data_IF_091181408714
#
_entry.id   IF_091181408714
#
_cell.length_a   1.000
_cell.length_b   1.000
_cell.length_c   1.000
_cell.angle_alpha   90.00
_cell.angle_beta   90.00
_cell.angle_gamma   90.00
#
_symmetry.space_group_name_H-M   'P 1'
#
loop_
_entity.id
_entity.type
_entity.pdbx_description
1 polymer ?
2 non-polymer ?
3 non-polymer ?
4 non-polymer ?
5 non-polymer ?
6 water ?
#
# COMPACT_ATOMS: atom_id res chain seq x y z
N UNK A 1 15.05 -6.25 13.38
CA UNK A 1 14.74 -7.21 12.28
C UNK A 1 14.29 -8.54 12.90
N UNK A 2 13.79 -8.47 14.14
CA UNK A 2 13.21 -9.61 14.82
C UNK A 2 11.83 -9.28 15.39
N UNK A 3 11.06 -10.29 15.81
CA UNK A 3 9.67 -10.02 16.24
C UNK A 3 9.59 -9.24 17.56
N UNK A 4 10.66 -9.31 18.36
CA UNK A 4 10.78 -8.49 19.55
C UNK A 4 10.72 -7.02 19.15
N UNK A 5 11.57 -6.64 18.19
CA UNK A 5 11.62 -5.27 17.67
C UNK A 5 10.30 -4.83 17.06
N UNK A 6 9.67 -5.76 16.36
CA UNK A 6 8.39 -5.47 15.73
C UNK A 6 7.32 -5.21 16.78
N UNK A 7 7.11 -6.22 17.85
CA UNK A 7 6.07 -6.05 18.84
C UNK A 7 6.40 -4.75 19.55
N UNK A 8 7.78 -4.29 19.88
CA UNK A 8 8.12 -3.04 20.58
C UNK A 8 7.64 -1.77 19.91
N UNK A 9 7.93 -1.70 18.61
CA UNK A 9 7.56 -0.56 17.77
C UNK A 9 6.04 -0.43 17.69
N UNK A 10 5.34 -1.57 17.71
CA UNK A 10 3.86 -1.56 17.60
C UNK A 10 3.10 -1.47 18.93
N UNK A 11 3.79 -1.58 20.07
CA UNK A 11 3.09 -1.53 21.37
C UNK A 11 2.10 -0.33 21.56
N UNK A 12 2.48 0.87 21.08
CA UNK A 12 1.54 1.98 21.19
C UNK A 12 0.18 1.72 20.47
N UNK A 13 0.11 0.71 19.60
CA UNK A 13 -1.14 0.40 18.90
C UNK A 13 -2.05 -0.59 19.65
N UNK A 14 -1.57 -1.11 20.76
CA UNK A 14 -2.22 -2.19 21.46
C UNK A 14 -3.66 -1.83 21.83
N UNK A 15 -3.87 -0.67 22.44
CA UNK A 15 -5.23 -0.34 22.89
C UNK A 15 -6.20 -0.20 21.72
N UNK A 16 -5.72 0.39 20.62
CA UNK A 16 -6.51 0.51 19.38
C UNK A 16 -6.90 -0.85 18.79
N UNK A 17 -5.94 -1.75 18.67
CA UNK A 17 -6.23 -3.10 18.14
C UNK A 17 -7.04 -4.03 19.10
N UNK A 18 -7.26 -3.57 20.31
CA UNK A 18 -8.12 -4.30 21.22
C UNK A 18 -9.48 -3.61 21.28
N UNK A 19 -9.72 -2.72 20.33
CA UNK A 19 -11.05 -2.12 20.16
C UNK A 19 -11.19 -0.73 20.75
N UNK A 20 -10.14 -0.21 21.38
CA UNK A 20 -10.15 1.16 21.89
C UNK A 20 -9.99 2.22 20.81
N UNK A 21 -10.02 3.52 21.18
CA UNK A 21 -9.88 4.58 20.20
C UNK A 21 -8.50 4.60 19.58
N UNK A 22 -8.42 5.09 18.36
CA UNK A 22 -7.11 5.33 17.72
C UNK A 22 -7.25 5.44 16.23
N UNK A 23 -6.13 5.23 15.50
CA UNK A 23 -4.80 5.01 16.08
C UNK A 23 -4.18 6.32 16.53
N UNK A 24 -3.46 6.30 17.64
CA UNK A 24 -2.78 7.48 18.16
C UNK A 24 -1.64 7.92 17.21
N UNK A 25 -1.19 9.15 17.39
CA UNK A 25 0.09 9.55 16.82
C UNK A 25 1.24 8.59 17.07
N UNK A 26 1.33 8.08 18.30
CA UNK A 26 2.44 7.21 18.69
C UNK A 26 2.34 5.84 17.99
N UNK A 27 1.11 5.37 17.80
CA UNK A 27 0.87 4.16 17.03
C UNK A 27 1.30 4.34 15.59
N UNK A 28 0.86 5.42 14.95
CA UNK A 28 1.24 5.67 13.57
C UNK A 28 2.77 5.80 13.44
N UNK A 29 3.39 6.46 14.41
CA UNK A 29 4.85 6.55 14.44
C UNK A 29 5.48 5.17 14.48
N UNK A 30 4.96 4.27 15.31
CA UNK A 30 5.50 2.90 15.41
C UNK A 30 5.45 2.18 14.07
N UNK A 31 4.27 2.15 13.44
CA UNK A 31 4.18 1.52 12.11
C UNK A 31 5.07 2.14 11.00
N UNK A 32 5.08 3.47 10.92
CA UNK A 32 5.91 4.20 9.97
C UNK A 32 7.38 3.87 10.19
N UNK A 33 7.81 3.84 11.45
CA UNK A 33 9.16 3.38 11.82
C UNK A 33 9.51 2.01 11.22
N UNK A 34 8.62 1.04 11.39
CA UNK A 34 8.76 -0.31 10.85
C UNK A 34 8.84 -0.32 9.34
N UNK A 35 7.97 0.45 8.71
CA UNK A 35 8.00 0.54 7.26
C UNK A 35 9.36 1.02 6.71
N UNK A 36 9.93 2.03 7.38
CA UNK A 36 11.17 2.68 6.94
C UNK A 36 12.34 1.72 7.15
N UNK A 37 12.22 0.91 8.20
CA UNK A 37 13.26 -0.05 8.57
C UNK A 37 13.17 -1.34 7.77
N UNK A 38 11.99 -1.63 7.19
CA UNK A 38 11.79 -2.82 6.34
C UNK A 38 12.00 -2.54 4.83
N UNK A 39 13.23 -2.21 4.44
CA UNK A 39 13.52 -1.76 3.07
C UNK A 39 13.70 -2.87 2.02
N UNK A 40 13.96 -4.10 2.46
CA UNK A 40 14.14 -5.21 1.52
C UNK A 40 12.96 -6.17 1.51
N UNK A 41 12.91 -7.06 0.52
CA UNK A 41 11.89 -8.11 0.44
C UNK A 41 11.97 -9.08 1.63
N UNK A 42 13.18 -9.48 2.00
CA UNK A 42 13.40 -10.29 3.18
C UNK A 42 12.91 -9.63 4.47
N UNK A 43 13.23 -8.35 4.65
CA UNK A 43 12.75 -7.58 5.81
C UNK A 43 11.24 -7.52 5.83
N UNK A 44 10.65 -7.28 4.66
CA UNK A 44 9.18 -7.18 4.55
C UNK A 44 8.55 -8.52 4.94
N UNK A 45 9.14 -9.64 4.46
CA UNK A 45 8.60 -10.96 4.85
C UNK A 45 8.70 -11.25 6.34
N UNK A 46 9.83 -10.91 6.95
CA UNK A 46 10.00 -11.17 8.35
C UNK A 46 8.99 -10.35 9.18
N UNK A 47 8.86 -9.08 8.85
CA UNK A 47 7.95 -8.19 9.58
C UNK A 47 6.49 -8.67 9.41
N UNK A 48 6.11 -9.03 8.19
CA UNK A 48 4.80 -9.69 7.92
C UNK A 48 4.49 -10.87 8.81
N UNK A 49 5.41 -11.83 8.87
CA UNK A 49 5.19 -13.01 9.69
C UNK A 49 5.18 -12.64 11.16
N UNK A 50 6.06 -11.75 11.60
CA UNK A 50 5.93 -11.24 12.99
C UNK A 50 4.56 -10.63 13.30
N UNK A 51 4.03 -9.81 12.39
CA UNK A 51 2.75 -9.18 12.68
C UNK A 51 1.60 -10.19 12.70
N UNK A 52 1.72 -11.23 11.87
CA UNK A 52 0.66 -12.24 11.78
C UNK A 52 0.63 -12.99 13.12
N UNK A 53 1.80 -13.38 13.62
CA UNK A 53 1.86 -14.11 14.89
C UNK A 53 1.44 -13.24 16.06
N UNK A 54 1.83 -11.98 16.03
CA UNK A 54 1.44 -11.05 17.08
C UNK A 54 -0.07 -10.82 17.07
N UNK A 55 -0.65 -10.66 15.88
CA UNK A 55 -2.11 -10.50 15.74
C UNK A 55 -2.81 -11.70 16.37
N UNK A 56 -2.25 -12.87 16.09
CA UNK A 56 -2.70 -14.12 16.70
C UNK A 56 -2.61 -14.14 18.23
N UNK A 57 -1.60 -13.52 18.81
CA UNK A 57 -1.36 -13.59 20.28
C UNK A 57 -2.03 -12.50 21.10
N UNK A 58 -2.76 -11.63 20.42
CA UNK A 58 -3.42 -10.53 21.12
C UNK A 58 -4.85 -10.95 21.52
N UNK A 59 -5.11 -10.89 22.81
CA UNK A 59 -6.40 -11.24 23.38
C UNK A 59 -7.44 -10.20 22.95
N UNK A 60 -8.54 -10.67 22.35
CA UNK A 60 -9.69 -9.81 22.00
C UNK A 60 -9.33 -8.81 20.92
N UNK A 61 -8.65 -9.33 19.90
CA UNK A 61 -8.24 -8.54 18.76
C UNK A 61 -9.45 -8.00 18.04
N UNK A 62 -9.42 -6.69 17.80
CA UNK A 62 -10.42 -6.06 16.97
C UNK A 62 -9.90 -6.07 15.53
N UNK A 63 -10.48 -6.94 14.71
CA UNK A 63 -10.00 -7.13 13.37
C UNK A 63 -10.08 -5.87 12.50
N UNK A 64 -11.20 -5.16 12.57
CA UNK A 64 -11.35 -3.92 11.82
C UNK A 64 -10.26 -2.89 12.14
N UNK A 65 -10.01 -2.67 13.43
CA UNK A 65 -9.00 -1.68 13.87
C UNK A 65 -7.58 -2.09 13.43
N UNK A 66 -7.23 -3.32 13.69
CA UNK A 66 -5.93 -3.89 13.23
C UNK A 66 -5.75 -3.71 11.73
N UNK A 67 -6.75 -4.06 10.92
CA UNK A 67 -6.64 -3.93 9.48
C UNK A 67 -6.51 -2.47 9.03
N UNK A 68 -7.05 -1.54 9.84
CA UNK A 68 -7.13 -0.15 9.45
C UNK A 68 -5.81 0.62 9.65
N UNK A 69 -4.88 0.08 10.41
CA UNK A 69 -3.69 0.87 10.79
C UNK A 69 -2.93 1.52 9.59
N UNK A 70 -2.54 0.71 8.58
CA UNK A 70 -1.77 1.35 7.49
C UNK A 70 -2.53 2.52 6.83
N UNK A 71 -3.81 2.35 6.47
CA UNK A 71 -4.55 3.44 5.83
C UNK A 71 -4.79 4.61 6.74
N UNK A 72 -5.14 4.33 8.00
CA UNK A 72 -5.33 5.44 8.92
C UNK A 72 -4.05 6.26 9.23
N UNK A 73 -2.90 5.59 9.20
CA UNK A 73 -1.57 6.20 9.48
C UNK A 73 -0.85 6.65 8.20
N UNK A 74 -1.47 6.39 7.05
CA UNK A 74 -0.84 6.74 5.72
C UNK A 74 0.53 6.06 5.54
N UNK A 75 0.58 4.78 5.88
CA UNK A 75 1.79 4.01 5.71
C UNK A 75 1.48 2.87 4.75
N UNK A 76 2.39 2.67 3.80
CA UNK A 76 2.17 1.75 2.69
C UNK A 76 2.52 0.31 3.03
N UNK A 77 1.88 -0.25 4.04
CA UNK A 77 2.04 -1.69 4.32
C UNK A 77 1.43 -2.57 3.18
N UNK A 78 2.23 -3.50 2.63
CA UNK A 78 1.81 -4.23 1.41
C UNK A 78 0.94 -5.47 1.63
N UNK A 79 0.11 -5.46 2.67
CA UNK A 79 -0.78 -6.55 3.01
C UNK A 79 -1.66 -6.02 4.12
N UNK A 80 -2.69 -6.79 4.45
CA UNK A 80 -3.67 -6.41 5.45
C UNK A 80 -3.28 -7.07 6.75
N UNK A 81 -3.13 -6.29 7.81
CA UNK A 81 -2.82 -6.83 9.14
C UNK A 81 -4.02 -7.65 9.73
N UNK A 82 -3.80 -8.94 9.99
CA UNK A 82 -4.79 -9.87 10.57
C UNK A 82 -4.06 -11.08 11.13
N UNK A 83 -4.76 -11.95 11.84
CA UNK A 83 -4.12 -13.20 12.26
C UNK A 83 -3.89 -14.16 11.09
N UNK A 84 -4.32 -13.77 9.91
CA UNK A 84 -4.17 -14.69 8.79
C UNK A 84 -3.62 -14.13 7.48
N UNK A 85 -2.55 -13.36 7.59
CA UNK A 85 -1.96 -12.73 6.42
C UNK A 85 -1.26 -13.78 5.58
N UNK A 86 -1.33 -13.65 4.24
CA UNK A 86 -0.51 -14.47 3.33
C UNK A 86 0.81 -13.73 3.16
N UNK A 87 1.84 -14.17 3.89
CA UNK A 87 3.12 -13.44 3.89
C UNK A 87 4.04 -13.85 2.73
N UNK A 88 3.53 -14.74 1.90
CA UNK A 88 4.32 -15.33 0.80
C UNK A 88 4.28 -14.51 -0.49
N UNK A 89 3.34 -13.58 -0.64
CA UNK A 89 3.16 -12.93 -1.95
C UNK A 89 3.31 -11.40 -1.99
N UNK A 90 4.18 -10.88 -1.13
CA UNK A 90 4.39 -9.44 -1.04
C UNK A 90 5.20 -8.95 -2.24
N UNK A 91 4.55 -8.17 -3.10
CA UNK A 91 5.21 -7.54 -4.25
C UNK A 91 5.76 -8.55 -5.26
N UNK B 1 -7.24 -3.42 -0.79
CA UNK B 1 -7.19 -2.06 -0.18
C UNK B 1 -5.85 -1.90 0.51
N UNK B 2 -4.87 -2.66 0.06
CA UNK B 2 -3.49 -2.51 0.54
C UNK B 2 -2.52 -2.42 -0.62
N UNK B 3 -1.28 -2.07 -0.31
CA UNK B 3 -0.36 -1.82 -1.39
C UNK B 3 0.08 -3.05 -2.17
N UNK B 4 -0.07 -4.25 -1.58
CA UNK B 4 0.26 -5.49 -2.29
C UNK B 4 -0.72 -5.70 -3.43
N UNK B 5 -1.99 -5.42 -3.12
CA UNK B 5 -3.07 -5.57 -4.08
C UNK B 5 -2.90 -4.52 -5.18
N UNK B 6 -2.52 -3.29 -4.78
CA UNK B 6 -2.29 -2.23 -5.76
C UNK B 6 -1.14 -2.63 -6.70
N UNK B 7 0.03 -3.03 -6.14
CA UNK B 7 1.19 -3.47 -6.94
C UNK B 7 0.76 -4.62 -7.87
N UNK B 8 -0.01 -5.63 -7.36
CA UNK B 8 -0.39 -6.80 -8.15
C UNK B 8 -1.20 -6.43 -9.40
N UNK B 9 -2.19 -5.63 -9.19
CA UNK B 9 -3.03 -5.20 -10.29
C UNK B 9 -2.23 -4.41 -11.35
N UNK B 10 -1.19 -3.71 -10.88
CA UNK B 10 -0.40 -2.83 -11.75
C UNK B 10 0.80 -3.56 -12.38
N UNK B 11 1.09 -4.77 -11.92
CA UNK B 11 2.28 -5.51 -12.43
C UNK B 11 2.40 -5.57 -13.99
N UNK B 12 1.28 -5.79 -14.71
CA UNK B 12 1.33 -5.72 -16.20
C UNK B 12 1.88 -4.43 -16.82
N UNK B 13 1.93 -3.35 -16.01
CA UNK B 13 2.39 -2.03 -16.46
C UNK B 13 3.89 -1.87 -16.31
N UNK B 14 4.55 -2.83 -15.68
CA UNK B 14 5.97 -2.69 -15.32
C UNK B 14 6.88 -2.36 -16.52
N UNK B 15 6.82 -3.15 -17.58
CA UNK B 15 7.71 -2.98 -18.73
C UNK B 15 7.51 -1.58 -19.35
N UNK B 16 6.26 -1.13 -19.40
CA UNK B 16 5.95 0.21 -19.92
C UNK B 16 6.51 1.34 -19.02
N UNK B 17 6.33 1.23 -17.72
CA UNK B 17 6.82 2.34 -16.89
C UNK B 17 8.35 2.33 -16.73
N UNK B 18 8.98 1.23 -17.15
CA UNK B 18 10.45 1.14 -17.23
C UNK B 18 10.96 1.56 -18.60
N UNK B 19 10.06 2.11 -19.41
CA UNK B 19 10.42 2.76 -20.68
C UNK B 19 10.14 1.93 -21.93
N UNK B 20 9.64 0.71 -21.73
CA UNK B 20 9.31 -0.18 -22.85
C UNK B 20 8.05 0.30 -23.55
N UNK B 21 7.61 -0.42 -24.60
CA UNK B 21 6.36 -0.06 -25.30
C UNK B 21 5.13 -0.35 -24.44
N UNK B 22 3.99 0.25 -24.78
CA UNK B 22 2.78 0.10 -23.98
C UNK B 22 1.98 1.39 -24.01
N UNK B 23 0.97 1.50 -23.14
CA UNK B 23 0.59 0.47 -22.18
C UNK B 23 -0.14 -0.72 -22.84
N UNK B 24 0.07 -1.93 -22.31
CA UNK B 24 -0.66 -3.10 -22.78
C UNK B 24 -2.15 -3.03 -22.37
N UNK B 25 -2.97 -3.83 -23.06
CA UNK B 25 -4.36 -4.02 -22.68
C UNK B 25 -4.44 -4.57 -21.25
N UNK B 26 -3.50 -5.45 -20.90
CA UNK B 26 -3.43 -6.01 -19.54
C UNK B 26 -3.16 -4.95 -18.48
N UNK B 27 -2.26 -4.03 -18.81
CA UNK B 27 -1.98 -2.91 -17.95
C UNK B 27 -3.20 -2.01 -17.79
N UNK B 28 -3.83 -1.59 -18.87
CA UNK B 28 -5.06 -0.80 -18.69
C UNK B 28 -6.16 -1.48 -17.87
N UNK B 29 -6.31 -2.78 -18.08
CA UNK B 29 -7.27 -3.56 -17.28
C UNK B 29 -6.94 -3.52 -15.77
N UNK B 30 -5.65 -3.62 -15.46
CA UNK B 30 -5.22 -3.55 -14.04
C UNK B 30 -5.60 -2.20 -13.44
N UNK B 31 -5.30 -1.11 -14.16
CA UNK B 31 -5.63 0.23 -13.65
C UNK B 31 -7.15 0.46 -13.51
N UNK B 32 -7.91 -0.02 -14.50
CA UNK B 32 -9.36 0.07 -14.47
C UNK B 32 -9.91 -0.62 -13.23
N UNK B 33 -9.42 -1.82 -12.98
CA UNK B 33 -9.81 -2.61 -11.80
C UNK B 33 -9.57 -1.85 -10.52
N UNK B 34 -8.39 -1.25 -10.41
CA UNK B 34 -8.01 -0.51 -9.24
C UNK B 34 -8.91 0.70 -9.08
N UNK B 35 -9.21 1.38 -10.18
CA UNK B 35 -10.08 2.54 -10.13
C UNK B 35 -11.48 2.12 -9.70
N UNK B 36 -11.89 0.91 -10.11
CA UNK B 36 -13.23 0.41 -9.80
C UNK B 36 -13.33 0.08 -8.31
N UNK B 37 -12.28 -0.55 -7.78
CA UNK B 37 -12.18 -0.93 -6.36
C UNK B 37 -12.18 0.27 -5.42
N UNK B 38 -11.63 1.40 -5.89
CA UNK B 38 -11.44 2.59 -5.05
C UNK B 38 -12.65 3.55 -4.94
N UNK B 39 -13.69 3.08 -4.26
CA UNK B 39 -14.98 3.79 -4.24
C UNK B 39 -15.11 4.97 -3.28
N UNK B 40 -14.40 4.92 -2.16
CA UNK B 40 -14.49 5.97 -1.13
C UNK B 40 -13.28 6.92 -1.11
N UNK B 41 -13.47 8.07 -0.45
CA UNK B 41 -12.39 9.00 -0.12
C UNK B 41 -11.17 8.26 0.43
N UNK B 42 -11.39 7.44 1.47
CA UNK B 42 -10.34 6.60 2.06
C UNK B 42 -9.62 5.69 1.06
N UNK B 43 -10.37 4.96 0.25
CA UNK B 43 -9.82 4.04 -0.75
C UNK B 43 -8.93 4.82 -1.73
N UNK B 44 -9.43 5.95 -2.24
CA UNK B 44 -8.64 6.78 -3.17
C UNK B 44 -7.33 7.23 -2.55
N UNK B 45 -7.37 7.71 -1.30
CA UNK B 45 -6.15 8.14 -0.61
C UNK B 45 -5.14 6.99 -0.47
N UNK B 46 -5.63 5.81 -0.06
CA UNK B 46 -4.82 4.63 0.16
C UNK B 46 -4.14 4.21 -1.16
N UNK B 47 -4.94 4.08 -2.22
CA UNK B 47 -4.36 3.73 -3.50
C UNK B 47 -3.31 4.76 -3.96
N UNK B 48 -3.61 6.06 -3.84
CA UNK B 48 -2.71 7.15 -4.22
C UNK B 48 -1.35 7.03 -3.54
N UNK B 49 -1.35 6.94 -2.19
CA UNK B 49 -0.10 6.73 -1.46
C UNK B 49 0.62 5.43 -1.88
N UNK B 50 -0.12 4.32 -2.12
CA UNK B 50 0.52 3.06 -2.59
C UNK B 50 1.21 3.31 -3.95
N UNK B 51 0.54 4.02 -4.84
CA UNK B 51 1.11 4.21 -6.18
C UNK B 51 2.37 5.07 -6.11
N UNK B 52 2.37 6.07 -5.22
CA UNK B 52 3.48 6.99 -5.09
C UNK B 52 4.66 6.18 -4.55
N UNK B 53 4.41 5.39 -3.49
CA UNK B 53 5.43 4.45 -2.97
C UNK B 53 5.96 3.50 -4.03
N UNK B 54 5.06 2.87 -4.78
CA UNK B 54 5.48 1.90 -5.78
C UNK B 54 6.34 2.55 -6.84
N UNK B 55 5.93 3.73 -7.31
CA UNK B 55 6.75 4.46 -8.29
C UNK B 55 8.20 4.63 -7.79
N UNK B 56 8.37 5.04 -6.53
CA UNK B 56 9.72 5.19 -5.93
C UNK B 56 10.55 3.93 -5.95
N UNK B 57 9.89 2.76 -5.90
CA UNK B 57 10.53 1.46 -5.80
C UNK B 57 10.85 0.81 -7.13
N UNK B 58 10.53 1.49 -8.22
CA UNK B 58 10.75 0.94 -9.58
C UNK B 58 12.10 1.41 -10.13
N UNK B 59 12.99 0.49 -10.44
CA UNK B 59 14.24 0.96 -11.03
C UNK B 59 14.07 1.34 -12.51
N UNK B 60 14.85 2.33 -12.92
CA UNK B 60 14.75 2.95 -14.24
C UNK B 60 13.33 3.38 -14.62
N UNK B 61 12.67 4.07 -13.69
CA UNK B 61 11.32 4.57 -13.92
C UNK B 61 11.28 5.64 -14.98
N UNK B 62 10.45 5.37 -15.99
CA UNK B 62 10.18 6.38 -16.99
C UNK B 62 9.00 7.22 -16.50
N UNK B 63 9.31 8.46 -16.07
CA UNK B 63 8.31 9.37 -15.51
C UNK B 63 7.16 9.68 -16.46
N UNK B 64 7.49 10.01 -17.71
CA UNK B 64 6.50 10.20 -18.76
C UNK B 64 5.50 9.04 -18.95
N UNK B 65 6.03 7.82 -19.14
CA UNK B 65 5.19 6.59 -19.30
C UNK B 65 4.29 6.35 -18.08
N UNK B 66 4.86 6.43 -16.87
CA UNK B 66 4.03 6.34 -15.63
C UNK B 66 2.89 7.36 -15.59
N UNK B 67 3.19 8.62 -15.87
CA UNK B 67 2.20 9.69 -15.83
C UNK B 67 1.12 9.58 -16.90
N UNK B 68 1.42 8.86 -17.98
CA UNK B 68 0.49 8.81 -19.11
C UNK B 68 -0.53 7.66 -18.98
N UNK B 69 -0.35 6.78 -18.01
CA UNK B 69 -1.22 5.59 -17.96
C UNK B 69 -2.73 5.95 -17.93
N UNK B 70 -3.14 6.84 -17.01
CA UNK B 70 -4.59 7.08 -16.91
C UNK B 70 -5.17 7.62 -18.24
N UNK B 71 -4.52 8.62 -18.84
CA UNK B 71 -5.05 9.15 -20.12
C UNK B 71 -5.05 8.10 -21.24
N UNK B 72 -3.93 7.37 -21.36
CA UNK B 72 -3.82 6.35 -22.43
C UNK B 72 -4.87 5.28 -22.28
N UNK B 73 -5.10 4.86 -21.02
CA UNK B 73 -6.04 3.81 -20.67
C UNK B 73 -7.49 4.31 -20.52
N UNK B 74 -7.71 5.63 -20.64
CA UNK B 74 -9.05 6.20 -20.37
C UNK B 74 -9.60 5.78 -19.00
N UNK B 75 -8.80 6.04 -17.99
CA UNK B 75 -9.22 5.76 -16.63
C UNK B 75 -9.07 7.02 -15.84
N UNK B 76 -10.17 7.38 -15.17
CA UNK B 76 -10.24 8.55 -14.34
C UNK B 76 -9.45 8.28 -13.06
N UNK B 77 -8.15 8.50 -13.12
CA UNK B 77 -7.30 8.56 -11.94
C UNK B 77 -7.25 10.04 -11.53
N UNK B 78 -7.58 10.33 -10.26
CA UNK B 78 -7.70 11.72 -9.90
C UNK B 78 -6.42 12.46 -9.47
N UNK B 79 -5.28 12.05 -10.01
CA UNK B 79 -4.02 12.68 -9.69
C UNK B 79 -3.08 12.19 -10.78
N UNK B 80 -1.86 12.71 -10.80
CA UNK B 80 -0.85 12.25 -11.75
C UNK B 80 0.05 11.24 -11.09
N UNK B 81 0.19 10.06 -11.69
CA UNK B 81 1.04 9.00 -11.15
C UNK B 81 2.51 9.40 -11.27
N UNK B 82 3.20 9.41 -10.14
CA UNK B 82 4.65 9.73 -10.07
C UNK B 82 5.19 9.40 -8.67
N UNK B 83 6.52 9.43 -8.49
CA UNK B 83 7.05 9.25 -7.15
C UNK B 83 6.73 10.41 -6.21
N UNK B 84 6.17 11.48 -6.76
CA UNK B 84 5.85 12.66 -5.98
C UNK B 84 4.39 13.05 -6.23
N UNK B 85 3.51 12.58 -5.35
CA UNK B 85 2.09 12.95 -5.42
C UNK B 85 1.67 13.51 -4.08
N UNK B 86 0.79 14.52 -4.12
CA UNK B 86 0.16 15.03 -2.93
C UNK B 86 -1.17 14.29 -2.79
N UNK B 87 -1.19 13.25 -1.98
CA UNK B 87 -2.39 12.37 -1.91
C UNK B 87 -3.41 12.82 -0.86
N UNK B 88 -3.12 13.94 -0.20
CA UNK B 88 -3.96 14.41 0.89
C UNK B 88 -5.14 15.23 0.42
N UNK B 89 -5.13 15.62 -0.86
CA UNK B 89 -6.09 16.57 -1.40
C UNK B 89 -6.70 16.11 -2.74
N UNK B 90 -7.30 14.92 -2.74
CA UNK B 90 -7.85 14.38 -3.98
C UNK B 90 -9.14 15.09 -4.46
N UNK B 91 -10.30 14.69 -3.96
CA UNK B 91 -11.54 15.30 -4.41
C UNK B 91 -12.13 16.16 -3.29
#
# INVERSE_FOLDING_TARGET
LNCGQVDSKMKPCLTYVQGGPGPSGECCNGVRDLHNQAQSSGDRQTVCNCLKGIARGIHNLNLNNAASIPSKCNVNVPYTISPDIDCSRIY
LNCGQVDSKMKPCLTYVQGGPGPSGECCNGVRDLHNQAQSSGDRQTVCNCLKGIARGIHNLNLNNAASIPSKCNVNVPYTISPDIDCSRIY
#
